data_IF_177278759564
#
_entry.id   IF_177278759564
#
_cell.length_a   1.000
_cell.length_b   1.000
_cell.length_c   1.000
_cell.angle_alpha   90.00
_cell.angle_beta   90.00
_cell.angle_gamma   90.00
#
_symmetry.space_group_name_H-M   'P 1'
#
loop_
_entity.id
_entity.type
_entity.pdbx_description
1 polymer ?
#
# COMPACT_ATOMS: atom_id res chain seq x y z
N UNK A 1 8.03 27.29 -6.88
CA UNK A 1 6.43 26.80 -6.55
C UNK A 1 6.21 25.93 -7.45
N UNK A 2 5.94 24.14 -6.86
CA UNK A 2 5.14 23.29 -7.75
C UNK A 2 3.97 23.82 -8.00
N UNK A 3 3.38 23.69 -9.50
CA UNK A 3 1.95 22.89 -9.61
C UNK A 3 0.69 22.85 -8.51
N UNK A 4 0.00 23.74 -8.13
CA UNK A 4 -0.73 23.21 -7.36
C UNK A 4 -1.55 21.93 -7.69
N UNK A 5 -1.80 20.90 -7.30
CA UNK A 5 -1.91 19.38 -8.00
C UNK A 5 -3.29 19.64 -7.69
N UNK A 6 -4.17 19.64 -8.87
CA UNK A 6 -5.50 20.53 -8.82
C UNK A 6 -6.35 19.16 -9.13
N UNK A 7 -5.96 17.33 -8.97
CA UNK A 7 -7.15 16.60 -8.73
C UNK A 7 -7.46 16.09 -7.47
N UNK A 8 -8.26 17.54 -6.92
CA UNK A 8 -9.31 16.67 -5.80
C UNK A 8 -10.57 16.26 -6.42
N UNK A 9 -11.40 15.42 -5.45
CA UNK A 9 -12.16 14.85 -5.82
C UNK A 9 -13.03 14.94 -4.36
N UNK A 10 -14.01 14.98 -3.89
CA UNK A 10 -14.44 15.16 -3.00
C UNK A 10 -15.72 13.74 -2.93
N UNK A 11 -15.82 12.80 -2.12
CA UNK A 11 -16.63 11.81 -1.74
C UNK A 11 -17.28 12.02 -0.42
N UNK A 12 -18.53 11.52 -0.10
CA UNK A 12 -19.34 11.04 1.11
C UNK A 12 -18.34 9.79 1.28
N UNK A 13 -18.76 9.26 2.91
CA UNK A 13 -17.92 7.92 2.97
C UNK A 13 -18.78 7.01 2.32
N UNK A 14 -19.88 6.58 2.26
CA UNK A 14 -20.39 5.91 1.04
C UNK A 14 -19.97 5.98 0.00
N UNK A 15 -19.74 7.13 -0.97
CA UNK A 15 -19.45 6.77 -2.29
C UNK A 15 -17.69 6.50 -2.16
N UNK A 16 -16.93 6.87 -1.03
CA UNK A 16 -15.51 6.47 -0.87
C UNK A 16 -15.10 5.16 -0.45
N UNK A 17 -16.22 4.54 0.56
CA UNK A 17 -16.30 3.25 0.51
C UNK A 17 -16.37 1.91 -1.22
N UNK A 18 -17.32 2.88 -1.78
CA UNK A 18 -17.56 2.45 -3.15
C UNK A 18 -16.18 1.97 -4.35
N UNK A 19 -15.82 3.14 -3.89
CA UNK A 19 -14.59 3.79 -5.08
C UNK A 19 -13.65 3.04 -4.57
N UNK A 20 -13.59 2.71 -3.04
CA UNK A 20 -12.27 1.90 -2.62
C UNK A 20 -12.61 0.34 -3.15
N UNK A 21 -13.76 -0.02 -2.87
CA UNK A 21 -14.12 -1.57 -3.44
C UNK A 21 -13.73 -1.60 -5.17
N UNK A 22 -14.42 -0.72 -6.06
CA UNK A 22 -13.88 -0.47 -6.87
C UNK A 22 -12.69 -0.18 -7.32
N UNK A 23 -11.67 0.13 -7.26
CA UNK A 23 -10.38 0.23 -7.32
C UNK A 23 -9.60 -0.55 -6.86
N UNK A 24 -9.89 -1.11 -5.73
CA UNK A 24 -9.27 -3.05 -5.41
C UNK A 24 -9.54 -3.71 -6.54
N UNK A 25 -10.92 -3.37 -7.08
CA UNK A 25 -11.39 -4.46 -8.17
C UNK A 25 -10.71 -4.39 -9.52
N UNK A 26 -10.51 -3.34 -9.50
CA UNK A 26 -9.43 -2.97 -10.89
C UNK A 26 -7.75 -3.12 -11.10
N UNK A 27 -7.24 -3.04 -9.47
CA UNK A 27 -5.86 -3.84 -8.98
C UNK A 27 -6.10 -4.93 -9.44
N UNK A 28 -6.99 -5.57 -8.72
CA UNK A 28 -6.98 -6.96 -8.87
C UNK A 28 -6.89 -7.73 -10.33
N UNK A 29 -7.82 -7.17 -11.24
CA UNK A 29 -8.20 -6.99 -12.48
C UNK A 29 -6.70 -6.79 -13.20
N UNK A 30 -6.04 -6.23 -13.15
CA UNK A 30 -4.47 -5.75 -13.49
C UNK A 30 -3.64 -6.67 -13.37
N UNK A 31 -3.70 -7.67 -12.00
CA UNK A 31 -2.74 -8.33 -11.77
C UNK A 31 -2.93 -9.70 -12.30
N UNK A 32 -4.39 -9.91 -12.58
CA UNK A 32 -4.95 -11.27 -13.01
C UNK A 32 -4.09 -11.09 -14.33
N UNK A 33 -4.15 -10.39 -15.38
CA UNK A 33 -3.83 -10.34 -16.52
C UNK A 33 -2.73 -10.25 -16.84
N UNK A 34 -1.83 -9.53 -15.66
CA UNK A 34 -0.60 -9.75 -15.59
C UNK A 34 0.10 -11.05 -15.52
N UNK A 35 -0.53 -12.14 -14.39
CA UNK A 35 -0.04 -13.24 -14.20
C UNK A 35 -0.51 -14.13 -15.56
N UNK A 36 -1.57 -14.00 -16.40
CA UNK A 36 -2.00 -14.26 -17.35
C UNK A 36 -0.78 -14.44 -18.39
N UNK A 37 -0.24 -13.10 -18.63
CA UNK A 37 0.82 -12.90 -19.87
C UNK A 37 1.81 -13.43 -19.32
N UNK A 38 2.43 -13.47 -18.35
CA UNK A 38 3.43 -14.41 -17.48
C UNK A 38 3.22 -15.94 -17.97
N UNK A 39 2.29 -16.44 -17.36
CA UNK A 39 1.88 -17.94 -17.91
C UNK A 39 2.03 -17.90 -19.38
N UNK A 40 1.65 -17.22 -20.11
CA UNK A 40 1.60 -17.31 -21.75
C UNK A 40 3.06 -17.30 -22.18
N UNK A 41 3.64 -16.05 -21.93
CA UNK A 41 5.34 -16.12 -22.22
C UNK A 41 6.15 -17.14 -21.32
N UNK A 42 6.07 -17.80 -20.48
CA UNK A 42 6.28 -18.86 -19.82
C UNK A 42 6.57 -19.88 -21.03
N UNK A 43 5.04 -20.67 -21.21
CA UNK A 43 4.61 -21.45 -22.21
C UNK A 43 5.17 -21.30 -23.57
N UNK A 44 5.18 -20.05 -24.02
CA UNK A 44 6.06 -20.17 -25.42
C UNK A 44 7.46 -20.18 -25.16
N UNK A 45 8.20 -19.49 -23.96
CA UNK A 45 9.52 -19.84 -23.85
C UNK A 45 9.96 -21.44 -23.67
N UNK A 46 8.75 -22.07 -22.83
CA UNK A 46 8.89 -23.44 -23.18
C UNK A 46 8.82 -24.61 -23.94
N UNK A 47 8.07 -24.03 -24.79
CA UNK A 47 8.06 -24.18 -26.03
C UNK A 47 9.10 -24.31 -27.47
N UNK A 48 9.96 -23.44 -26.87
CA UNK A 48 11.03 -23.48 -27.76
C UNK A 48 10.90 -22.02 -29.03
N UNK A 49 10.08 -22.05 -29.36
CA UNK A 49 8.75 -20.71 -30.38
C UNK A 49 10.05 -19.42 -29.72
N UNK A 50 10.79 -19.11 -31.57
CA UNK A 50 11.23 -17.59 -31.49
C UNK A 50 10.57 -16.58 -31.20
N UNK A 51 10.78 -15.42 -30.73
CA UNK A 51 9.69 -14.71 -30.47
C UNK A 51 9.69 -13.18 -31.38
N UNK A 52 10.44 -14.09 -32.67
CA UNK A 52 9.79 -13.18 -33.85
C UNK A 52 9.05 -13.61 -34.94
N UNK A 53 8.11 -14.86 -34.78
CA UNK A 53 7.55 -15.37 -35.69
C UNK A 53 5.85 -15.40 -35.58
N UNK A 54 5.22 -15.12 -34.30
CA UNK A 54 3.87 -14.99 -34.03
C UNK A 54 3.30 -13.26 -33.75
N UNK A 55 2.57 -13.05 -34.40
CA UNK A 55 1.79 -11.37 -34.26
C UNK A 55 0.97 -11.62 -33.29
N UNK A 56 1.31 -12.55 -31.76
CA UNK A 56 0.78 -12.09 -30.68
C UNK A 56 0.97 -11.38 -29.78
N UNK A 57 0.22 -10.35 -29.57
CA UNK A 57 0.55 -9.03 -29.15
C UNK A 57 0.67 -9.46 -27.54
N UNK A 58 2.16 -9.54 -27.26
CA UNK A 58 2.92 -9.65 -25.65
C UNK A 58 2.79 -8.09 -24.90
N UNK A 59 1.36 -7.69 -24.74
CA UNK A 59 0.64 -6.86 -23.91
C UNK A 59 -0.11 -6.95 -23.27
N UNK A 60 -0.54 -6.49 -21.89
CA UNK A 60 -1.38 -6.62 -21.04
C UNK A 60 -2.79 -6.56 -21.79
N UNK A 61 -2.76 -5.56 -22.60
CA UNK A 61 -3.68 -5.12 -23.41
C UNK A 61 -4.62 -5.94 -24.63
N UNK A 62 -4.01 -6.92 -24.90
CA UNK A 62 -4.06 -8.16 -26.12
C UNK A 62 -4.81 -9.47 -24.76
N UNK A 63 -5.08 -9.16 -23.84
CA UNK A 63 -5.64 -9.80 -22.94
C UNK A 63 -7.14 -10.21 -22.93
N UNK A 64 -7.50 -11.06 -23.43
CA UNK A 64 -9.43 -11.06 -23.45
C UNK A 64 -9.40 -10.83 -21.96
N UNK A 65 -10.71 -9.41 -22.49
CA UNK A 65 -11.24 -8.93 -20.87
C UNK A 65 -12.40 -9.94 -20.51
N UNK A 66 -13.06 -10.97 -21.61
CA UNK A 66 -14.11 -11.67 -21.00
C UNK A 66 -13.52 -13.02 -20.11
N UNK A 67 -12.29 -13.71 -20.43
CA UNK A 67 -11.77 -14.13 -19.84
C UNK A 67 -11.41 -14.09 -18.04
N UNK A 68 -10.74 -12.59 -18.48
CA UNK A 68 -10.19 -11.81 -17.22
C UNK A 68 -11.20 -11.36 -16.09
N UNK A 69 -12.36 -11.60 -16.51
CA UNK A 69 -13.84 -11.11 -16.19
C UNK A 69 -14.34 -12.57 -15.13
N UNK A 70 -14.43 -13.60 -15.31
CA UNK A 70 -14.79 -14.69 -14.95
C UNK A 70 -13.53 -15.20 -13.79
N UNK A 71 -12.05 -14.85 -14.44
CA UNK A 71 -11.20 -15.30 -12.82
C UNK A 71 -11.34 -14.36 -11.88
N UNK A 72 -11.74 -13.03 -12.49
CA UNK A 72 -11.83 -11.98 -11.20
C UNK A 72 -12.69 -12.54 -10.26
N UNK A 73 -13.86 -13.14 -11.05
CA UNK A 73 -15.21 -12.96 -10.12
C UNK A 73 -14.84 -14.60 -9.19
N UNK A 74 -14.38 -15.72 -9.58
CA UNK A 74 -13.55 -16.58 -8.99
C UNK A 74 -12.78 -15.87 -7.83
N UNK A 75 -11.77 -15.50 -7.84
CA UNK A 75 -10.89 -14.05 -7.14
C UNK A 75 -11.35 -13.49 -6.30
N UNK A 76 -12.34 -12.57 -6.53
CA UNK A 76 -13.23 -11.57 -5.50
C UNK A 76 -14.06 -12.92 -4.63
N UNK A 77 -14.80 -14.22 -4.58
CA UNK A 77 -15.50 -15.20 -4.27
C UNK A 77 -14.22 -15.40 -3.54
N UNK A 78 -12.93 -15.70 -3.94
CA UNK A 78 -11.83 -16.33 -2.65
C UNK A 78 -11.19 -15.57 -1.80
N UNK A 79 -12.12 -14.53 -2.00
CA UNK A 79 -10.96 -13.47 -0.64
C UNK A 79 -10.04 -12.76 -1.52
N UNK A 80 -9.83 -12.84 -2.27
CA UNK A 80 -8.14 -12.07 -3.00
C UNK A 80 -8.22 -10.52 -3.35
N UNK A 81 -9.92 -9.80 -2.91
CA UNK A 81 -10.28 -8.48 -2.66
C UNK A 81 -8.86 -7.68 -1.78
N UNK A 82 -9.37 -8.45 -0.55
CA UNK A 82 -8.90 -8.26 1.30
C UNK A 82 -6.41 -8.46 0.66
N UNK A 83 -6.52 -9.10 -0.47
CA UNK A 83 -4.93 -9.23 -0.31
C UNK A 83 -4.68 -7.86 -1.18
N UNK A 84 -5.68 -7.04 -1.62
CA UNK A 84 -4.83 -6.56 -2.37
C UNK A 84 -4.94 -5.14 -1.46
N UNK A 85 -5.32 -4.90 -0.39
CA UNK A 85 -5.43 -3.75 0.69
C UNK A 85 -3.87 -3.60 0.96
N UNK A 86 -3.44 -4.18 1.04
CA UNK A 86 -2.23 -3.96 1.59
C UNK A 86 -1.17 -2.72 0.88
N UNK A 87 -1.10 -1.58 1.41
CA UNK A 87 -0.48 -0.28 1.27
C UNK A 87 1.46 -1.19 1.28
N UNK A 88 1.22 -1.86 0.00
CA UNK A 88 2.96 -2.25 -0.34
C UNK A 88 3.31 -1.27 -0.44
N UNK A 89 4.88 -1.11 -0.42
CA UNK A 89 5.91 0.07 -0.21
C UNK A 89 6.36 -0.01 -1.59
N UNK A 90 6.13 1.05 -2.50
CA UNK A 90 6.47 1.35 -4.07
C UNK A 90 7.84 0.87 -4.00
N UNK A 91 8.38 0.04 -5.44
CA UNK A 91 9.70 -0.40 -5.88
C UNK A 91 10.32 1.33 -5.75
N UNK A 92 11.58 1.67 -5.84
CA UNK A 92 12.41 2.86 -5.76
C UNK A 92 11.89 2.94 -7.63
N UNK A 93 11.81 2.43 -8.23
CA UNK A 93 11.64 2.88 -9.67
C UNK A 93 10.36 3.32 -9.93
N UNK A 94 9.45 2.47 -9.07
CA UNK A 94 7.60 3.13 -9.06
C UNK A 94 7.82 4.73 -8.74
N UNK A 95 8.49 4.43 -7.53
CA UNK A 95 8.50 5.92 -6.94
C UNK A 95 9.19 7.20 -7.44
N UNK A 96 9.81 7.35 -8.06
CA UNK A 96 10.76 7.74 -8.43
C UNK A 96 9.81 8.46 -10.42
N UNK A 97 9.07 7.44 -10.64
CA UNK A 97 8.07 7.60 -11.73
C UNK A 97 7.09 8.12 -11.31
N UNK A 98 6.31 8.00 -9.81
CA UNK A 98 5.37 8.76 -9.81
C UNK A 98 5.62 10.14 -9.24
N UNK A 99 6.59 10.60 -8.65
CA UNK A 99 7.46 12.26 -8.19
C UNK A 99 7.34 12.69 -9.81
N UNK A 100 8.23 11.91 -10.45
CA UNK A 100 8.34 12.82 -12.11
C UNK A 100 6.95 13.39 -12.63
N UNK A 101 6.30 12.06 -12.76
CA UNK A 101 5.09 12.67 -13.62
C UNK A 101 3.99 13.71 -12.55
N UNK A 102 4.33 13.81 -11.15
CA UNK A 102 4.28 15.28 -10.36
C UNK A 102 4.92 16.30 -10.62
N UNK A 103 5.94 16.10 -11.54
CA UNK A 103 6.70 17.52 -11.81
C UNK A 103 8.25 17.46 -11.12
N UNK A 104 7.89 16.06 -9.75
CA UNK A 104 9.72 16.42 -9.24
C UNK A 104 10.41 15.25 -9.95
N UNK A 105 11.51 16.52 -10.81
CA UNK A 105 12.62 16.19 -11.63
C UNK A 105 13.75 15.69 -10.75
N UNK A 106 14.44 16.31 -10.33
CA UNK A 106 15.31 16.11 -9.06
C UNK A 106 15.04 15.58 -7.38
N UNK A 107 15.30 14.71 -6.99
CA UNK A 107 15.15 14.91 -5.03
C UNK A 107 16.31 15.81 -4.64
N UNK A 108 16.30 16.77 -4.08
CA UNK A 108 16.83 17.68 -3.08
C UNK A 108 17.92 16.42 -2.40
N UNK A 109 18.89 17.14 -2.49
CA UNK A 109 20.17 15.70 -1.76
C UNK A 109 19.86 16.54 0.02
N UNK A 110 19.40 17.60 0.40
CA UNK A 110 19.57 17.96 1.83
C UNK A 110 18.71 17.37 2.41
N UNK A 111 17.18 18.01 1.50
CA UNK A 111 15.73 17.83 2.24
C UNK A 111 16.16 16.07 1.97
N UNK A 112 16.39 15.53 1.20
CA UNK A 112 16.32 13.76 1.84
C UNK A 112 17.27 13.50 2.62
N UNK A 113 18.54 14.09 3.15
CA UNK A 113 18.96 14.08 4.45
C UNK A 113 18.15 14.48 5.57
N UNK A 114 17.42 15.21 5.68
CA UNK A 114 16.85 15.65 6.56
C UNK A 114 15.43 14.93 6.93
N UNK A 115 14.77 14.42 6.25
CA UNK A 115 13.71 13.43 6.15
C UNK A 115 13.99 11.87 6.68
N UNK A 116 15.60 11.61 5.86
CA UNK A 116 16.18 10.27 6.69
C UNK A 116 16.14 10.90 8.45
N UNK A 117 17.20 11.80 9.16
CA UNK A 117 17.09 12.39 10.30
C UNK A 117 15.74 12.43 10.68
N UNK A 118 14.75 12.83 10.39
CA UNK A 118 13.39 13.37 10.86
C UNK A 118 12.65 11.18 11.27
N UNK A 119 12.95 10.40 10.48
CA UNK A 119 12.80 9.09 10.42
C UNK A 119 13.44 8.68 11.40
N UNK A 120 14.68 8.57 11.68
CA UNK A 120 15.19 8.06 12.83
C UNK A 120 14.87 8.57 13.89
N UNK A 121 14.74 9.76 13.73
CA UNK A 121 13.91 10.88 15.35
C UNK A 121 12.98 9.86 15.77
N UNK A 122 12.05 9.67 14.74
CA UNK A 122 10.67 9.15 14.96
C UNK A 122 10.78 7.42 15.16
N UNK A 123 11.75 7.28 14.85
CA UNK A 123 12.31 5.28 15.43
C UNK A 123 12.23 5.55 16.30
N UNK A 124 12.95 6.67 17.39
CA UNK A 124 13.74 6.93 18.65
C UNK A 124 13.11 7.57 19.52
N UNK A 125 11.71 8.30 18.76
CA UNK A 125 10.40 8.34 19.74
C UNK A 125 9.92 7.66 20.17
N UNK A 126 9.25 7.52 21.79
CA UNK A 126 8.26 6.56 21.79
C UNK A 126 8.84 6.14 23.41
N UNK A 127 7.81 5.39 23.88
CA UNK A 127 7.91 4.74 25.13
C UNK A 127 7.79 2.89 25.63
N UNK A 128 8.76 2.46 25.73
CA UNK A 128 8.44 0.67 25.92
C UNK A 128 7.34 0.49 26.68
N UNK A 129 6.15 1.25 27.26
CA UNK A 129 5.55 1.00 28.45
C UNK A 129 4.40 0.15 27.88
N UNK A 130 4.31 -0.97 28.68
CA UNK A 130 3.48 -1.97 28.62
C UNK A 130 1.74 -1.69 29.42
N UNK A 131 1.32 -1.64 28.45
CA UNK A 131 0.14 -1.00 28.84
C UNK A 131 -0.04 0.54 28.81
N UNK A 132 -0.83 1.13 30.16
CA UNK A 132 -1.28 2.56 30.30
C UNK A 132 0.33 3.36 30.73
N UNK A 133 0.35 4.56 29.71
CA UNK A 133 1.61 5.71 30.09
C UNK A 133 1.31 6.47 31.32
N UNK A 134 2.01 6.15 32.37
CA UNK A 134 2.44 6.47 33.87
C UNK A 134 2.88 8.07 33.25
N UNK A 135 2.40 9.61 33.99
CA UNK A 135 2.66 10.79 33.43
C UNK A 135 4.22 10.43 34.38
N UNK A 136 4.13 10.27 35.31
CA UNK A 136 6.03 9.99 36.16
C UNK A 136 6.94 9.09 36.04
N UNK A 137 6.24 7.67 34.89
CA UNK A 137 7.87 6.91 34.77
C UNK A 137 7.70 7.05 32.93
N UNK A 138 6.50 7.24 32.35
CA UNK A 138 6.86 7.48 30.68
C UNK A 138 7.64 8.34 29.87
N UNK A 139 8.76 7.75 29.41
CA UNK A 139 9.51 8.65 28.80
C UNK A 139 8.82 9.87 27.82
N UNK A 140 8.11 10.09 27.11
CA UNK A 140 7.19 10.63 26.49
C UNK A 140 6.45 11.18 27.26
N UNK A 141 6.02 11.46 27.80
CA UNK A 141 5.33 11.85 29.16
C UNK A 141 6.06 13.35 29.68
N UNK A 142 7.50 12.70 30.18
CA UNK A 142 8.66 13.19 30.97
C UNK A 142 9.74 14.23 29.76
N UNK A 143 9.43 13.72 28.69
CA UNK A 143 9.72 14.61 27.85
C UNK A 143 9.18 15.90 26.72
N UNK A 144 7.29 15.64 27.64
CA UNK A 144 6.50 16.77 27.46
C UNK A 144 5.39 16.25 26.16
N UNK A 145 5.67 14.96 25.56
CA UNK A 145 5.36 14.97 24.50
C UNK A 145 4.05 13.88 24.56
N UNK A 146 2.65 13.86 23.73
CA UNK A 146 1.85 12.47 23.67
C UNK A 146 2.16 11.26 23.43
N UNK A 147 2.07 10.93 24.23
CA UNK A 147 2.01 9.01 23.52
C UNK A 147 1.24 8.65 22.30
N UNK A 148 2.03 8.36 21.05
CA UNK A 148 1.46 7.83 20.05
C UNK A 148 0.60 6.31 20.36
N UNK A 149 -0.61 6.30 20.21
CA UNK A 149 -1.32 4.98 20.59
C UNK A 149 -0.81 4.05 19.20
N UNK A 150 -0.50 3.10 19.22
CA UNK A 150 -0.67 2.01 17.61
C UNK A 150 -1.73 1.40 17.75
N UNK A 151 -2.45 2.45 16.97
CA UNK A 151 -4.24 1.78 16.99
C UNK A 151 -4.49 0.47 16.22
N UNK A 152 -4.79 -0.46 17.10
CA UNK A 152 -6.03 -1.12 15.99
C UNK A 152 -7.53 -1.38 16.76
N UNK A 153 -8.23 -1.03 15.86
CA UNK A 153 -9.82 -1.15 15.82
C UNK A 153 -10.22 -1.16 17.36
N UNK A 154 -11.08 -0.35 17.96
CA UNK A 154 -12.25 -0.78 18.60
C UNK A 154 -12.34 0.78 19.61
N UNK A 155 -13.94 1.67 19.72
CA UNK A 155 -13.85 2.76 20.15
C UNK A 155 -13.52 3.04 21.76
N UNK A 156 -13.47 3.72 22.29
CA UNK A 156 -13.28 4.61 23.56
C UNK A 156 -12.43 3.49 24.78
N UNK A 157 -11.32 3.55 24.71
CA UNK A 157 -10.18 4.18 25.87
C UNK A 157 -9.14 4.21 25.32
N UNK A 158 -8.12 4.76 25.78
CA UNK A 158 -6.76 4.33 25.36
C UNK A 158 -6.34 3.29 26.25
N UNK A 159 -6.58 2.07 26.34
CA UNK A 159 -6.09 0.70 26.50
C UNK A 159 -5.29 0.15 25.62
N UNK A 160 -3.74 -0.17 26.04
CA UNK A 160 -3.21 -1.21 25.11
C UNK A 160 -3.64 -2.22 26.08
N UNK A 161 -4.00 -3.09 24.67
CA UNK A 161 -4.63 -4.31 24.61
C UNK A 161 -3.27 -5.12 25.03
N UNK A 162 -3.16 -5.69 26.56
CA UNK A 162 -3.02 -7.32 26.89
C UNK A 162 -2.17 -7.83 28.03
N UNK A 163 -3.10 -7.02 29.04
CA UNK A 163 -2.68 -7.70 30.46
C UNK A 163 -4.30 -8.66 30.77
N UNK A 164 -4.16 -9.60 30.22
CA UNK A 164 -5.12 -11.16 30.89
C UNK A 164 -3.90 -12.15 31.27
N UNK A 165 -3.26 -11.53 32.30
CA UNK A 165 -2.86 -12.77 33.46
C UNK A 165 -2.34 -11.68 34.55
N UNK A 166 -2.53 -12.65 35.99
CA UNK A 166 -1.73 -12.08 37.15
C UNK A 166 -2.73 -11.01 37.83
N UNK A 167 -3.83 -11.40 38.02
CA UNK A 167 -4.49 -11.32 39.62
C UNK A 167 -4.85 -12.49 40.66
N UNK A 168 -3.89 -13.24 41.38
CA UNK A 168 -4.22 -14.52 41.96
C UNK A 168 -5.84 -14.53 42.63
#
# INVERSE_FOLDING_TARGET
MAPRHSTCRLFSLAEFTQEQVRARREKLRQRLKEEKLERLKWKLSAAGVPATGTGLPLTVDAIDDASVENDLAVAVAGGRLEDVNFLQPHPPRQRRALLRASGVRRIDREEKRELQALRLSREDCGCRCDGVCDPETCSCSLAGIKCQVRAWIGEDKGLCLLCSTSLG
#
